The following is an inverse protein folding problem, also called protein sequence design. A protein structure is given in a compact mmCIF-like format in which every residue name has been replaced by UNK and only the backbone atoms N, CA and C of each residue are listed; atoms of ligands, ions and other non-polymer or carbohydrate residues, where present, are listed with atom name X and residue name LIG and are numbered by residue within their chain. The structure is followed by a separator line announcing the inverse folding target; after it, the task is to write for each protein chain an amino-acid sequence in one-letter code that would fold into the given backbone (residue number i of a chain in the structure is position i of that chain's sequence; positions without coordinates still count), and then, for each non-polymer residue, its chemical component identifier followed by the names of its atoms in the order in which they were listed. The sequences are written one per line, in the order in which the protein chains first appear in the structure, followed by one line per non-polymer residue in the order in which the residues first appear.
data_IF_274402084674
#
_entry.id   IF_274402084674
#
_cell.length_a   1.000
_cell.length_b   1.000
_cell.length_c   1.000
_cell.angle_alpha   90.00
_cell.angle_beta   90.00
_cell.angle_gamma   90.00
#
_symmetry.space_group_name_H-M   'P 1'
#
loop_
_entity.id
_entity.type
_entity.pdbx_description
1 polymer ?
#
# COMPACT_ATOMS: atom_id res chain seq x y z
N UNK A 1 54.00 29.34 -47.52
CA UNK A 1 54.16 28.40 -48.00
C UNK A 1 53.06 27.42 -47.29
N UNK A 2 52.61 26.58 -48.71
CA UNK A 2 51.44 25.81 -48.57
C UNK A 2 50.61 25.73 -47.56
N UNK A 3 48.64 25.10 -48.23
CA UNK A 3 48.44 25.35 -48.90
C UNK A 3 47.21 24.53 -48.59
N UNK A 4 46.10 24.94 -48.92
CA UNK A 4 44.23 24.44 -48.86
C UNK A 4 44.14 23.43 -49.78
N UNK A 5 43.21 22.14 -49.11
CA UNK A 5 42.02 21.18 -49.90
C UNK A 5 41.50 20.73 -49.22
N UNK A 6 40.12 21.54 -49.25
CA UNK A 6 38.80 20.46 -49.15
C UNK A 6 38.58 19.40 -49.77
N UNK A 7 37.79 18.24 -49.84
CA UNK A 7 37.40 17.37 -50.89
C UNK A 7 36.15 17.03 -50.49
N UNK A 8 35.21 17.19 -50.77
CA UNK A 8 33.38 16.95 -50.58
C UNK A 8 33.61 16.24 -51.82
N UNK A 9 32.49 14.76 -51.74
CA UNK A 9 31.38 14.08 -52.71
C UNK A 9 30.80 13.12 -52.28
N UNK A 10 29.90 12.17 -52.14
CA UNK A 10 28.79 12.34 -52.68
C UNK A 10 27.62 10.88 -53.00
N UNK A 11 26.38 10.92 -53.09
CA UNK A 11 25.42 9.81 -53.68
C UNK A 11 25.33 8.43 -53.46
N UNK A 12 24.10 7.95 -52.82
CA UNK A 12 23.23 7.69 -53.21
C UNK A 12 23.17 6.56 -54.04
N UNK A 13 22.02 5.17 -53.71
CA UNK A 13 21.76 4.46 -54.27
C UNK A 13 21.37 3.26 -54.48
N UNK A 14 20.64 2.21 -53.79
CA UNK A 14 19.86 1.49 -54.71
C UNK A 14 19.76 -0.23 -55.14
N UNK A 15 19.47 -0.97 -54.33
CA UNK A 15 18.86 -2.41 -55.51
C UNK A 15 18.89 -2.04 -56.78
N UNK A 16 18.78 -3.91 -57.49
CA UNK A 16 18.74 -4.81 -57.28
C UNK A 16 19.07 -5.86 -57.92
N UNK A 17 18.79 -6.74 -58.73
CA UNK A 17 17.77 -8.32 -58.67
C UNK A 17 18.24 -9.26 -58.77
N UNK A 18 17.54 -10.79 -58.34
CA UNK A 18 17.11 -11.77 -59.48
C UNK A 18 17.97 -12.90 -59.96
N UNK A 19 17.95 -14.21 -59.36
CA UNK A 19 17.76 -15.29 -60.15
C UNK A 19 18.33 -16.09 -61.22
N UNK A 20 18.98 -16.66 -61.35
CA UNK A 20 18.89 -18.35 -62.17
C UNK A 20 19.32 -19.53 -61.34
N UNK A 21 18.70 -20.56 -62.30
CA UNK A 21 18.37 -21.71 -61.72
C UNK A 21 19.99 -22.49 -61.88
N UNK A 22 20.44 -23.78 -61.43
CA UNK A 22 20.75 -25.27 -61.92
C UNK A 22 20.39 -26.03 -61.44
N UNK A 23 19.49 -26.69 -62.18
CA UNK A 23 19.17 -28.30 -61.50
C UNK A 23 19.89 -28.97 -61.53
N UNK A 24 20.34 -30.17 -60.74
CA UNK A 24 20.77 -31.30 -61.10
C UNK A 24 20.17 -32.27 -60.49
N UNK A 25 19.88 -33.60 -61.12
CA UNK A 25 18.92 -35.05 -60.87
C UNK A 25 19.62 -36.09 -60.80
N UNK A 26 18.99 -36.85 -59.77
CA UNK A 26 19.19 -38.18 -59.44
C UNK A 26 20.11 -38.00 -58.11
N UNK A 27 19.50 -39.62 -57.51
CA UNK A 27 18.81 -40.48 -57.26
C UNK A 27 17.71 -40.80 -55.69
N UNK A 28 16.96 -41.35 -55.88
CA UNK A 28 16.03 -41.82 -54.98
C UNK A 28 16.49 -42.80 -54.23
N UNK A 29 17.12 -42.78 -52.62
CA UNK A 29 17.37 -43.83 -52.15
C UNK A 29 15.44 -44.15 -51.18
N UNK A 30 15.26 -45.33 -50.81
CA UNK A 30 14.49 -45.58 -50.22
C UNK A 30 14.60 -45.90 -49.04
N UNK A 31 14.80 -45.06 -47.58
CA UNK A 31 14.28 -45.45 -46.43
C UNK A 31 13.05 -45.40 -45.52
N UNK A 32 13.64 -46.92 -45.18
CA UNK A 32 12.41 -47.78 -44.53
C UNK A 32 12.34 -46.91 -43.25
N UNK A 33 10.84 -46.34 -43.17
CA UNK A 33 10.36 -45.07 -41.86
C UNK A 33 9.75 -46.35 -41.08
N UNK A 34 10.99 -46.64 -39.80
CA UNK A 34 10.57 -46.99 -38.55
C UNK A 34 9.56 -46.24 -37.99
N UNK A 35 7.87 -46.57 -37.94
CA UNK A 35 7.14 -45.63 -37.04
C UNK A 35 7.47 -46.28 -35.47
N UNK A 36 7.97 -45.01 -34.64
CA UNK A 36 8.61 -44.78 -33.59
C UNK A 36 7.06 -44.11 -32.44
N UNK A 37 6.77 -44.92 -32.55
CA UNK A 37 5.38 -44.80 -31.17
C UNK A 37 5.46 -44.16 -29.96
N UNK A 38 5.98 -42.26 -30.01
CA UNK A 38 5.71 -42.33 -28.97
C UNK A 38 4.98 -42.05 -28.25
N UNK A 39 4.40 -42.76 -27.10
CA UNK A 39 3.58 -42.50 -25.82
C UNK A 39 4.32 -41.35 -25.11
N UNK A 40 3.15 -40.13 -25.86
CA UNK A 40 2.93 -39.29 -24.76
C UNK A 40 1.98 -39.21 -23.51
N UNK A 41 3.14 -39.62 -22.45
CA UNK A 41 2.52 -39.42 -21.01
C UNK A 41 2.25 -38.08 -21.19
N UNK A 42 1.06 -37.49 -21.40
CA UNK A 42 0.91 -35.99 -21.13
C UNK A 42 0.86 -36.34 -19.31
N UNK A 43 1.87 -35.76 -19.07
CA UNK A 43 1.51 -35.57 -17.18
C UNK A 43 0.85 -34.58 -16.96
N UNK A 44 -0.53 -35.01 -16.47
CA UNK A 44 -1.31 -33.92 -16.50
C UNK A 44 -1.40 -33.04 -14.98
N UNK A 45 -0.12 -32.18 -15.16
CA UNK A 45 -0.36 -31.40 -13.55
C UNK A 45 -1.92 -31.01 -13.56
N UNK A 46 -2.19 -31.69 -12.50
CA UNK A 46 -3.06 -31.19 -11.89
C UNK A 46 -2.94 -30.09 -10.67
N UNK A 47 -3.56 -28.96 -11.32
CA UNK A 47 -3.17 -27.73 -10.35
C UNK A 47 -4.37 -28.40 -9.79
N UNK A 48 -4.39 -28.84 -8.11
CA UNK A 48 -5.34 -28.20 -7.23
C UNK A 48 -5.90 -27.42 -6.99
N UNK A 49 -7.30 -26.62 -7.13
CA UNK A 49 -7.91 -25.31 -6.96
C UNK A 49 -6.90 -25.07 -5.45
N UNK A 50 -6.56 -24.23 -5.45
CA UNK A 50 -6.20 -23.26 -4.20
C UNK A 50 -7.43 -22.67 -3.40
N UNK A 51 -7.83 -23.32 -3.01
CA UNK A 51 -9.54 -22.85 -2.21
C UNK A 51 -8.99 -22.44 -1.00
N UNK A 52 -8.82 -21.08 -1.23
CA UNK A 52 -8.29 -20.04 -0.30
C UNK A 52 -9.55 -20.34 0.79
N UNK A 53 -9.21 -21.16 1.85
CA UNK A 53 -10.18 -21.73 3.57
C UNK A 53 -10.72 -20.02 3.56
N UNK A 54 -11.80 -19.96 3.36
CA UNK A 54 -12.16 -18.91 4.31
C UNK A 54 -11.98 -18.81 6.13
N UNK A 55 -11.74 -17.13 6.43
CA UNK A 55 -12.02 -17.04 7.55
C UNK A 55 -13.31 -17.26 8.45
N UNK A 56 -12.86 -17.95 9.79
CA UNK A 56 -14.26 -18.46 10.55
C UNK A 56 -15.20 -17.05 11.09
N UNK A 57 -16.05 -16.74 10.34
CA UNK A 57 -16.83 -15.39 10.51
C UNK A 57 -17.62 -15.63 12.14
N UNK A 58 -17.64 -16.43 12.38
CA UNK A 58 -17.97 -16.75 14.03
C UNK A 58 -17.10 -16.34 14.76
N UNK A 59 -15.69 -16.64 15.02
CA UNK A 59 -14.56 -16.26 15.72
C UNK A 59 -14.11 -14.89 15.47
N UNK A 60 -14.67 -13.60 16.83
CA UNK A 60 -14.13 -13.02 16.99
C UNK A 60 -12.64 -12.77 17.61
N UNK A 61 -11.54 -12.06 16.99
CA UNK A 61 -10.63 -12.05 17.01
C UNK A 61 -10.27 -10.35 17.50
N UNK A 62 -9.35 -10.31 18.81
CA UNK A 62 -8.93 -9.09 19.15
C UNK A 62 -7.22 -9.11 18.72
N UNK A 63 -6.92 -7.91 17.90
CA UNK A 63 -5.73 -7.42 17.50
C UNK A 63 -5.39 -6.13 18.35
N UNK A 64 -3.97 -5.98 18.96
CA UNK A 64 -3.40 -5.02 19.19
C UNK A 64 -2.52 -4.59 18.00
N UNK A 65 -2.27 -3.43 17.73
CA UNK A 65 -2.03 -2.43 16.70
C UNK A 65 -0.47 -1.52 17.46
N UNK A 66 0.68 -1.73 17.03
CA UNK A 66 1.44 -0.34 17.55
C UNK A 66 2.49 -0.13 16.34
N UNK A 67 2.15 1.52 16.23
CA UNK A 67 2.79 2.55 15.50
C UNK A 67 4.25 2.60 16.33
N UNK A 68 5.10 2.52 15.83
CA UNK A 68 6.32 2.92 15.86
C UNK A 68 6.95 3.88 15.20
N UNK A 69 7.42 5.17 15.55
CA UNK A 69 7.78 6.07 14.08
C UNK A 69 9.58 6.62 14.30
N UNK A 70 10.13 6.56 13.52
CA UNK A 70 11.64 6.50 12.98
C UNK A 70 12.14 7.86 12.45
N UNK A 71 11.26 9.31 12.54
CA UNK A 71 11.43 10.31 11.88
C UNK A 71 12.07 10.83 12.41
N UNK A 72 13.66 10.81 12.45
CA UNK A 72 14.93 11.66 13.21
C UNK A 72 15.89 12.49 12.00
N UNK A 73 15.89 13.97 12.35
CA UNK A 73 17.32 14.26 11.73
C UNK A 73 18.24 13.31 10.88
N UNK A 74 19.01 12.12 11.82
CA UNK A 74 19.98 11.25 11.32
C UNK A 74 19.58 10.66 10.21
N UNK A 75 18.04 10.21 10.20
CA UNK A 75 17.49 9.45 8.86
C UNK A 75 17.17 10.06 7.75
N UNK A 76 16.72 11.71 8.03
CA UNK A 76 15.88 12.39 7.20
C UNK A 76 16.50 14.17 7.83
N UNK A 77 17.74 14.09 7.30
CA UNK A 77 18.13 15.12 7.55
C UNK A 77 17.89 16.79 6.80
N UNK A 78 17.64 16.58 5.01
CA UNK A 78 16.97 17.55 4.23
C UNK A 78 15.39 18.13 4.89
N UNK A 79 15.58 19.30 5.21
CA UNK A 79 14.49 20.43 6.05
C UNK A 79 13.93 19.64 7.40
N UNK A 80 14.46 18.82 7.81
CA UNK A 80 13.87 18.10 9.19
C UNK A 80 13.63 19.52 10.61
N UNK A 81 12.17 19.17 10.47
CA UNK A 81 11.25 20.48 11.15
C UNK A 81 11.35 20.16 12.54
N UNK A 82 12.25 21.58 13.10
CA UNK A 82 12.89 21.17 14.53
C UNK A 82 11.95 21.68 15.11
N UNK A 83 11.42 23.15 14.86
CA UNK A 83 10.51 24.45 15.68
C UNK A 83 9.21 24.84 14.78
N UNK A 84 8.18 25.35 15.53
CA UNK A 84 6.89 25.71 14.75
C UNK A 84 6.36 24.89 13.30
N UNK A 85 5.74 23.76 13.65
CA UNK A 85 6.12 22.93 14.92
C UNK A 85 7.21 21.68 14.38
N UNK A 86 7.48 21.26 15.92
CA UNK A 86 8.78 19.98 15.50
C UNK A 86 8.11 18.81 14.64
N UNK A 87 8.61 18.21 14.34
CA UNK A 87 8.95 16.70 13.53
C UNK A 87 7.72 15.67 14.63
N UNK A 88 6.25 15.58 14.60
CA UNK A 88 5.89 14.72 15.25
C UNK A 88 4.93 13.80 14.17
N UNK A 89 3.84 13.45 14.67
CA UNK A 89 2.42 12.89 14.07
C UNK A 89 1.10 12.58 15.08
N UNK A 90 0.15 12.85 14.22
CA UNK A 90 -1.00 12.99 14.47
C UNK A 90 -1.92 11.81 15.23
N UNK A 91 -2.75 11.64 15.76
CA UNK A 91 -3.35 10.41 16.15
C UNK A 91 -3.49 9.39 14.83
N UNK A 92 -3.23 8.20 15.51
CA UNK A 92 -3.74 7.00 14.56
C UNK A 92 -4.99 6.67 14.51
N UNK A 93 -5.89 6.75 13.35
CA UNK A 93 -7.06 6.40 12.69
C UNK A 93 -6.81 4.69 12.11
N UNK A 94 -7.48 3.56 12.64
CA UNK A 94 -7.89 2.75 11.46
C UNK A 94 -9.14 2.21 12.06
N UNK A 95 -9.27 1.69 10.89
CA UNK A 95 -10.87 0.46 9.90
C UNK A 95 -10.35 -0.70 10.55
N UNK A 96 -11.26 -1.85 10.70
CA UNK A 96 -11.55 -3.32 10.22
C UNK A 96 -12.36 -3.27 9.56
N UNK A 97 -12.39 -4.42 8.34
CA UNK A 97 -13.60 -4.45 7.09
C UNK A 97 -13.13 -5.32 6.42
N UNK A 98 -14.24 -5.37 5.52
CA UNK A 98 -14.59 -6.48 4.31
C UNK A 98 -13.62 -6.22 3.03
N UNK A 99 -13.64 -6.24 2.19
CA UNK A 99 -13.13 -5.93 1.28
C UNK A 99 -13.92 -5.05 0.68
N UNK A 100 -14.98 -4.33 0.90
CA UNK A 100 -15.67 -3.29 0.27
C UNK A 100 -15.42 -2.13 0.81
N UNK A 101 -15.33 -2.17 1.88
CA UNK A 101 -14.68 -0.62 2.51
C UNK A 101 -13.34 -0.47 2.22
N UNK A 102 -12.79 0.77 2.03
CA UNK A 102 -11.58 1.27 1.38
C UNK A 102 -11.16 2.81 1.89
N UNK A 103 -10.50 2.59 2.90
CA UNK A 103 -9.97 3.76 3.82
C UNK A 103 -9.19 4.93 2.25
N UNK A 104 -8.40 4.51 1.80
CA UNK A 104 -7.63 5.14 1.15
C UNK A 104 -7.10 3.93 0.01
N UNK A 105 -6.43 4.19 -1.22
CA UNK A 105 -5.70 3.30 -2.12
C UNK A 105 -4.85 4.14 -2.96
N UNK A 106 -3.87 3.96 -3.35
CA UNK A 106 -3.06 3.89 -3.90
C UNK A 106 -3.14 4.10 -5.54
N UNK A 107 -3.19 5.43 -6.11
CA UNK A 107 -4.01 5.74 -7.58
C UNK A 107 -5.06 5.85 -7.55
N UNK A 108 -5.86 6.10 -6.57
CA UNK A 108 -7.25 6.71 -6.24
C UNK A 108 -7.14 7.90 -5.64
N UNK A 109 -8.28 9.06 -5.98
CA UNK A 109 -8.28 10.40 -5.47
C UNK A 109 -8.90 10.02 -3.71
N UNK A 110 -8.37 10.97 -2.99
CA UNK A 110 -8.60 10.95 -1.24
C UNK A 110 -10.04 11.42 -1.03
N UNK A 111 -10.77 10.82 -0.32
CA UNK A 111 -11.76 11.54 0.36
C UNK A 111 -12.03 12.57 1.01
N UNK A 112 -13.08 13.21 0.65
CA UNK A 112 -13.19 14.74 1.41
C UNK A 112 -12.55 14.46 2.92
N UNK A 113 -13.13 13.82 3.90
CA UNK A 113 -12.63 13.36 5.34
C UNK A 113 -10.67 13.01 5.13
N UNK A 114 -10.72 12.23 4.38
CA UNK A 114 -9.08 11.85 4.28
C UNK A 114 -8.33 13.05 3.73
N UNK A 115 -9.25 13.86 2.70
CA UNK A 115 -8.00 15.26 2.69
C UNK A 115 -7.97 15.94 3.96
N UNK A 116 -9.32 16.83 4.79
CA UNK A 116 -9.07 16.69 5.65
C UNK A 116 -8.37 16.34 7.03
N UNK A 117 -8.44 15.22 6.85
CA UNK A 117 -7.20 14.23 8.07
C UNK A 117 -5.55 14.83 7.44
N UNK A 118 -5.13 14.16 5.62
CA UNK A 118 -4.19 14.85 5.51
C UNK A 118 -3.79 16.12 5.78
N UNK A 119 -4.46 17.09 5.39
CA UNK A 119 -3.71 17.96 5.37
C UNK A 119 -3.77 18.44 7.37
N UNK A 120 -4.85 18.29 7.61
CA UNK A 120 -4.80 18.94 9.38
C UNK A 120 -4.66 17.97 10.49
N UNK A 121 -4.62 16.72 10.20
CA UNK A 121 -5.04 15.63 11.49
C UNK A 121 -6.18 16.06 11.90
N UNK A 122 -7.53 16.44 11.48
CA UNK A 122 -8.57 16.80 12.03
C UNK A 122 -9.08 15.35 11.35
N UNK A 123 -10.00 14.14 12.48
CA UNK A 123 -10.58 12.99 11.79
C UNK A 123 -12.13 13.64 11.53
N UNK A 124 -12.67 14.33 12.52
CA UNK A 124 -14.41 14.55 12.75
C UNK A 124 -15.03 13.99 11.20
N UNK A 125 -14.62 14.62 10.08
CA UNK A 125 -15.33 14.76 8.59
C UNK A 125 -15.15 12.98 8.13
N UNK A 126 -13.68 12.40 8.24
CA UNK A 126 -13.42 11.14 8.13
C UNK A 126 -13.80 10.01 9.25
N UNK A 127 -14.33 10.31 10.12
CA UNK A 127 -15.25 9.52 11.15
C UNK A 127 -16.62 9.52 10.46
N UNK A 128 -17.26 10.80 10.02
CA UNK A 128 -18.66 10.90 9.38
C UNK A 128 -18.96 9.91 8.07
N UNK A 129 -17.40 10.06 6.96
CA UNK A 129 -17.69 9.14 6.08
C UNK A 129 -17.34 7.91 5.90
N UNK A 130 -17.25 7.03 7.49
CA UNK A 130 -17.20 5.91 7.87
C UNK A 130 -18.18 5.21 8.12
N UNK A 131 -19.82 6.45 8.96
CA UNK A 131 -20.92 5.66 9.67
C UNK A 131 -21.64 5.26 8.43
N UNK A 132 -22.46 4.50 8.34
CA UNK A 132 -23.63 3.48 7.49
C UNK A 132 -22.74 2.91 6.60
N UNK A 133 -21.32 3.15 6.39
CA UNK A 133 -20.60 2.27 5.42
C UNK A 133 -20.08 1.10 5.43
N UNK A 134 -21.10 0.16 4.13
CA UNK A 134 -21.39 -1.31 4.00
C UNK A 134 -19.54 -1.91 4.39
N UNK A 135 -19.32 -2.94 5.25
CA UNK A 135 -18.27 -3.78 5.45
C UNK A 135 -17.27 -3.22 6.26
N UNK A 136 -17.70 -1.74 7.05
CA UNK A 136 -17.07 -1.58 8.01
C UNK A 136 -17.73 -2.21 9.72
N UNK A 137 -16.35 -2.88 9.96
CA UNK A 137 -16.77 -3.28 11.07
C UNK A 137 -16.63 -2.74 12.75
N UNK A 138 -15.05 -2.12 12.84
CA UNK A 138 -14.65 -2.07 13.91
C UNK A 138 -14.09 -0.02 13.62
N UNK A 139 -13.99 0.66 14.56
CA UNK A 139 -13.61 1.94 14.32
C UNK A 139 -12.65 2.20 15.68
N UNK A 140 -11.49 2.17 15.15
CA UNK A 140 -10.16 2.73 16.53
C UNK A 140 -9.41 3.84 16.14
N UNK A 141 -8.55 4.05 17.28
CA UNK A 141 -7.91 5.20 17.30
C UNK A 141 -6.99 4.98 18.29
N UNK A 142 -5.32 6.08 18.17
CA UNK A 142 -4.31 5.61 19.09
C UNK A 142 -3.83 7.30 19.36
N UNK A 143 -3.59 7.82 20.84
CA UNK A 143 -2.65 9.16 20.61
C UNK A 143 -1.87 9.34 19.75
N UNK A 144 -2.14 10.70 19.91
CA UNK A 144 -0.70 11.15 18.77
C UNK A 144 0.76 11.28 19.15
N UNK A 145 1.45 11.52 18.63
CA UNK A 145 3.05 11.06 18.96
C UNK A 145 3.57 12.37 18.76
N UNK A 146 4.02 12.82 19.98
CA UNK A 146 4.31 14.59 20.12
C UNK A 146 5.72 14.84 19.33
N UNK A 147 6.62 13.46 18.80
CA UNK A 147 7.38 13.72 18.44
C UNK A 147 8.08 12.82 17.21
N UNK A 148 9.21 13.07 16.60
CA UNK A 148 9.04 12.44 15.25
C UNK A 148 9.17 10.87 15.68
N UNK A 149 9.95 10.43 16.45
CA UNK A 149 10.13 9.30 17.30
C UNK A 149 9.42 8.96 18.49
N UNK A 150 8.19 7.91 18.33
CA UNK A 150 8.00 7.10 19.62
C UNK A 150 6.68 6.05 19.02
N UNK A 151 5.57 5.70 20.27
CA UNK A 151 5.00 4.75 20.18
C UNK A 151 3.54 5.02 20.39
N UNK A 152 2.58 4.41 19.55
CA UNK A 152 1.21 4.25 20.00
C UNK A 152 0.73 3.43 20.23
N UNK A 153 -0.49 3.22 20.55
CA UNK A 153 -1.03 1.97 20.16
C UNK A 153 -2.16 1.85 20.55
N UNK A 154 -3.57 0.44 20.17
CA UNK A 154 -4.85 0.56 20.22
C UNK A 154 -5.09 -0.54 20.18
N UNK A 155 -6.15 -1.01 20.35
CA UNK A 155 -6.43 -2.57 20.43
C UNK A 155 -7.55 -2.28 19.40
N UNK A 156 -8.83 -3.56 18.34
CA UNK A 156 -9.21 -3.48 17.70
C UNK A 156 -9.60 -5.12 17.37
N UNK A 157 -10.97 -5.24 16.73
CA UNK A 157 -11.85 -6.06 16.34
C UNK A 157 -11.90 -6.64 15.28
N UNK A 158 -11.80 -8.08 14.44
CA UNK A 158 -11.95 -8.70 13.45
C UNK A 158 -12.54 -9.87 13.60
N UNK A 159 -12.79 -10.22 12.27
CA UNK A 159 -13.66 -11.27 11.90
C UNK A 159 -13.29 -11.64 10.73
N UNK A 160 -14.30 -13.13 10.65
CA UNK A 160 -14.28 -13.73 9.68
C UNK A 160 -14.99 -12.81 7.92
N UNK A 161 -15.54 -12.33 8.33
CA UNK A 161 -15.87 -11.39 6.84
C UNK A 161 -15.68 -10.09 6.97
N UNK A 162 -14.60 -9.96 8.06
CA UNK A 162 -13.91 -8.34 7.99
C UNK A 162 -12.46 -8.61 8.90
N UNK A 163 -11.97 -9.20 7.77
CA UNK A 163 -10.75 -9.60 8.25
C UNK A 163 -9.11 -8.56 7.52
N UNK A 164 -9.93 -7.51 7.39
CA UNK A 164 -8.86 -6.50 6.45
C UNK A 164 -8.89 -5.36 7.74
N UNK A 165 -7.71 -5.06 7.77
CA UNK A 165 -7.04 -3.24 8.22
C UNK A 165 -6.87 -2.43 7.55
N UNK A 166 -7.22 -1.38 7.78
CA UNK A 166 -6.96 -0.13 7.25
C UNK A 166 -6.78 0.94 8.52
N UNK A 167 -5.74 1.53 8.18
CA UNK A 167 -5.24 2.85 8.91
C UNK A 167 -4.18 3.86 8.64
N UNK A 168 -4.22 4.79 9.14
CA UNK A 168 -3.46 5.80 9.01
C UNK A 168 -3.03 6.97 9.71
N UNK A 169 -1.81 7.78 9.61
CA UNK A 169 -1.53 8.86 10.91
C UNK A 169 -0.73 9.90 9.66
N UNK A 170 -1.05 11.03 10.49
CA UNK A 170 -0.68 12.25 9.34
C UNK A 170 0.52 12.66 9.98
N UNK A 171 1.53 12.75 9.25
CA UNK A 171 3.22 13.32 9.65
C UNK A 171 3.05 15.22 9.26
N UNK A 172 3.32 15.48 10.79
CA UNK A 172 3.04 17.10 11.34
C UNK A 172 4.68 17.69 11.44
N UNK A 173 4.77 18.30 10.62
CA UNK A 173 4.66 19.40 9.53
C UNK A 173 4.21 18.51 8.18
N UNK A 174 3.20 18.59 7.40
CA UNK A 174 3.64 18.50 6.17
C UNK A 174 2.31 19.04 5.16
N UNK A 175 2.07 19.31 3.98
CA UNK A 175 1.33 19.59 3.37
C UNK A 175 0.25 18.66 3.09
N UNK A 176 0.11 17.59 2.80
CA UNK A 176 -1.07 16.68 2.78
C UNK A 176 -0.11 14.87 2.96
N UNK A 177 0.73 14.94 3.45
CA UNK A 177 1.36 13.79 3.55
C UNK A 177 1.28 12.88 4.79
N UNK A 178 1.05 11.31 4.59
CA UNK A 178 0.80 10.74 6.01
C UNK A 178 1.66 9.38 5.67
N UNK A 179 1.45 8.28 6.82
CA UNK A 179 1.73 6.61 6.60
C UNK A 179 0.66 5.93 6.67
N UNK A 180 0.56 5.07 5.72
CA UNK A 180 -0.86 4.28 6.80
C UNK A 180 -0.80 2.80 5.70
N UNK A 181 -1.79 2.08 5.79
CA UNK A 181 -1.94 0.65 5.35
C UNK A 181 -3.24 0.41 4.54
N UNK A 182 -3.12 0.77 3.37
CA UNK A 182 -4.59 -0.22 2.84
C UNK A 182 -5.12 -1.56 2.83
N UNK A 183 -6.12 -1.79 3.17
CA UNK A 183 -6.96 -3.56 2.93
C UNK A 183 -6.01 -4.70 3.62
N UNK A 184 -4.86 -4.81 4.31
CA UNK A 184 -3.93 -5.48 5.04
C UNK A 184 -4.83 -7.27 5.85
N UNK A 185 -4.62 -8.14 4.85
CA UNK A 185 -5.49 -9.43 5.38
C UNK A 185 -4.73 -10.43 6.80
N UNK A 186 -5.51 -9.75 7.68
CA UNK A 186 -4.84 -10.56 9.18
C UNK A 186 -5.07 -11.91 8.94
N UNK A 187 -5.92 -12.50 7.91
CA UNK A 187 -6.12 -14.06 8.32
C UNK A 187 -6.08 -14.69 6.46
N UNK A 188 -4.94 -15.55 6.85
CA UNK A 188 -4.60 -15.96 5.36
C UNK A 188 -4.81 -17.86 5.48
N UNK A 189 -5.56 -18.30 4.80
CA UNK A 189 -6.18 -19.99 4.48
C UNK A 189 -6.87 -20.24 5.77
N UNK A 190 -7.86 -18.88 6.25
CA UNK A 190 -8.43 -19.63 7.47
C UNK A 190 -7.46 -19.23 8.50
N UNK A 191 -6.25 -19.23 8.72
CA UNK A 191 -5.67 -19.20 9.93
C UNK A 191 -5.09 -17.17 10.53
N UNK A 192 -5.67 -17.20 11.36
CA UNK A 192 -5.14 -15.80 12.30
C UNK A 192 -3.75 -15.62 12.58
N UNK A 193 -2.93 -14.37 11.64
CA UNK A 193 -1.66 -14.10 11.89
C UNK A 193 -1.39 -13.75 13.57
N UNK A 194 -0.68 -14.55 14.31
CA UNK A 194 -0.23 -14.40 15.34
C UNK A 194 0.54 -13.06 15.42
N UNK A 195 1.28 -12.79 14.92
CA UNK A 195 2.05 -11.09 14.87
C UNK A 195 2.90 -10.73 13.42
N UNK A 196 2.27 -9.80 12.69
CA UNK A 196 3.34 -9.33 11.77
C UNK A 196 3.59 -7.72 12.18
N UNK A 197 4.67 -7.54 11.03
CA UNK A 197 5.50 -6.12 11.00
C UNK A 197 5.46 -5.61 9.93
N UNK A 198 5.57 -4.23 9.62
CA UNK A 198 4.91 -3.53 8.04
C UNK A 198 5.20 -2.51 8.42
N UNK A 199 6.94 -2.27 7.76
CA UNK A 199 7.42 -0.96 7.45
C UNK A 199 6.64 -0.15 6.24
N UNK A 200 6.77 1.16 6.22
CA UNK A 200 5.60 1.83 5.84
C UNK A 200 6.57 3.27 5.18
N UNK A 201 6.29 3.60 3.98
CA UNK A 201 6.76 4.65 3.30
C UNK A 201 5.46 5.85 3.23
N UNK A 202 6.14 6.80 3.24
CA UNK A 202 5.70 8.62 3.48
C UNK A 202 4.51 8.47 1.76
N UNK A 203 3.28 8.51 2.34
CA UNK A 203 2.46 9.22 0.94
C UNK A 203 1.53 9.88 0.92
N UNK A 204 1.80 10.87 -0.12
CA UNK A 204 1.01 11.94 -0.38
C UNK A 204 -0.94 11.88 -0.68
N UNK A 205 -1.31 12.64 -0.55
CA UNK A 205 -2.90 12.65 -0.81
C UNK A 205 -3.35 13.02 -1.99
N UNK A 206 -2.62 13.78 -2.57
CA UNK A 206 -2.70 14.25 -3.96
C UNK A 206 -3.53 15.89 -4.02
N UNK A 207 -3.56 16.48 -2.96
CA UNK A 207 -4.64 17.23 -2.14
C UNK A 207 -3.97 19.21 -1.90
N UNK A 208 -2.42 18.85 -1.83
CA UNK A 208 -1.61 20.13 -1.60
C UNK A 208 -0.25 19.65 -2.61
N UNK A 209 0.41 20.91 -2.95
CA UNK A 209 1.38 21.25 -3.68
C UNK A 209 2.87 21.54 -3.69
N UNK A 210 2.72 21.40 -1.94
CA UNK A 210 3.71 21.81 -1.11
C UNK A 210 4.75 20.59 -1.46
N UNK A 211 5.96 21.22 -1.01
CA UNK A 211 7.27 20.28 -2.06
C UNK A 211 8.36 20.47 -0.62
N UNK A 212 7.56 20.60 0.74
CA UNK A 212 8.59 20.60 1.75
C UNK A 212 7.42 20.48 2.90
N UNK A 213 7.92 20.55 4.14
CA UNK A 213 7.70 19.96 5.33
C UNK A 213 6.39 21.04 5.29
N UNK A 214 7.30 22.13 5.89
CA UNK A 214 6.24 23.42 6.68
C UNK A 214 6.26 24.80 4.96
N UNK A 215 5.95 23.69 3.82
CA UNK A 215 5.45 24.79 2.88
C UNK A 215 3.60 25.11 2.66
N UNK A 216 3.97 26.72 2.54
CA UNK A 216 2.60 27.01 2.68
C UNK A 216 1.34 26.03 1.86
N UNK A 217 0.43 26.36 2.51
CA UNK A 217 -1.11 25.31 1.67
C UNK A 217 -0.83 26.15 -0.01
N UNK A 218 -1.19 25.20 -1.04
CA UNK A 218 -1.23 24.97 -2.20
C UNK A 218 -2.20 24.39 -2.98
N UNK A 219 -3.43 24.00 -2.61
CA UNK A 219 -4.07 23.16 -3.41
C UNK A 219 -3.85 22.75 -4.61
N UNK A 220 -3.75 21.55 -4.68
CA UNK A 220 -4.25 20.68 -6.22
C UNK A 220 -5.21 20.86 -6.94
N UNK A 221 -5.47 21.63 -7.81
CA UNK A 221 -6.30 21.59 -8.78
C UNK A 221 -6.07 21.21 -10.28
N UNK A 222 -6.96 20.36 -10.90
CA UNK A 222 -7.60 19.19 -10.08
C UNK A 222 -6.92 18.42 -9.27
N UNK A 223 -7.51 17.75 -8.43
CA UNK A 223 -7.29 17.02 -7.67
C UNK A 223 -6.36 16.10 -8.13
N UNK A 224 -4.97 15.30 -7.43
CA UNK A 224 -4.25 14.37 -7.68
C UNK A 224 -4.48 12.98 -7.20
N UNK A 225 -4.03 12.08 -7.21
CA UNK A 225 -3.77 10.75 -6.32
C UNK A 225 -3.10 10.78 -5.74
N UNK A 226 -3.59 9.62 -4.56
CA UNK A 226 -2.95 9.11 -3.75
C UNK A 226 -1.82 8.56 -4.23
N UNK A 227 -0.66 8.67 -4.01
CA UNK A 227 0.83 8.21 -4.07
C UNK A 227 2.19 7.95 -3.28
N UNK A 228 2.84 6.87 -3.67
CA UNK A 228 4.02 6.95 -2.57
C UNK A 228 5.09 7.61 -3.03
N UNK A 229 5.65 8.23 -2.00
CA UNK A 229 6.68 9.41 -2.01
C UNK A 229 8.12 8.14 -1.63
N UNK A 230 8.84 8.58 -2.53
CA UNK A 230 10.01 7.83 -2.98
C UNK A 230 11.18 8.71 -2.81
N UNK A 231 12.27 7.92 -2.34
CA UNK A 231 13.62 8.97 -2.24
C UNK A 231 14.25 10.03 -3.85
N UNK A 232 13.30 9.51 -4.79
CA UNK A 232 13.23 9.83 -5.93
C UNK A 232 12.08 10.41 -6.94
N UNK A 233 10.87 10.59 -6.27
CA UNK A 233 9.74 10.46 -6.43
C UNK A 233 8.80 11.34 -5.49
N UNK A 234 8.24 12.52 -5.59
CA UNK A 234 8.64 13.59 -7.14
C UNK A 234 9.89 13.89 -6.71
N UNK A 235 10.45 14.00 -8.55
CA UNK A 235 11.56 14.56 -8.94
C UNK A 235 11.53 15.65 -8.55
N UNK A 236 11.57 16.48 -7.44
CA UNK A 236 12.08 17.59 -7.53
C UNK A 236 12.89 18.10 -6.32
N UNK A 237 14.22 18.82 -6.64
CA UNK A 237 15.43 19.31 -5.72
C UNK A 237 14.94 19.85 -4.84
N UNK A 238 13.85 21.04 -4.58
CA UNK A 238 13.15 21.29 -2.77
C UNK A 238 12.45 20.04 -2.47
N UNK A 239 11.88 19.08 -2.71
CA UNK A 239 11.29 17.90 -2.02
C UNK A 239 12.06 17.71 -0.87
N UNK A 240 11.48 16.92 0.52
CA UNK A 240 11.92 16.96 1.41
C UNK A 240 12.78 15.59 1.54
N UNK A 241 11.92 14.90 0.95
CA UNK A 241 12.28 13.17 0.72
C UNK A 241 13.14 12.88 -0.38
N UNK A 242 13.38 14.16 -1.34
CA UNK A 242 14.45 13.80 -2.60
C UNK A 242 15.46 13.55 -2.11
N UNK A 243 16.02 12.84 -1.99
CA UNK A 243 17.59 11.96 -1.89
C UNK A 243 18.14 11.10 -2.91
N UNK A 244 18.54 11.45 -3.67
CA UNK A 244 19.07 11.38 -5.58
C UNK A 244 19.44 10.27 -5.38
N UNK A 245 20.90 9.92 -4.06
CA UNK A 245 21.62 8.98 -4.20
C UNK A 245 21.32 7.64 -3.63
N UNK A 246 20.09 8.05 -2.77
CA UNK A 246 19.62 6.97 -1.95
C UNK A 246 19.14 6.22 -2.94
N UNK A 247 19.04 4.37 -2.38
CA UNK A 247 18.37 3.87 -3.53
C UNK A 247 16.89 3.51 -3.05
N UNK A 248 16.42 3.42 -1.87
CA UNK A 248 15.03 3.62 -1.10
C UNK A 248 15.51 4.52 0.22
N UNK A 249 13.83 5.37 0.84
CA UNK A 249 13.82 6.22 2.17
C UNK A 249 14.55 4.75 3.14
N UNK A 250 15.42 5.34 4.30
CA UNK A 250 15.11 4.54 5.41
C UNK A 250 13.97 4.27 6.22
N UNK A 251 13.52 3.36 6.73
CA UNK A 251 12.05 2.88 7.45
C UNK A 251 11.63 4.68 8.41
N UNK A 252 10.55 4.85 7.72
CA UNK A 252 10.26 6.19 8.64
C UNK A 252 9.28 6.03 10.16
N UNK A 253 8.26 4.45 9.70
CA UNK A 253 7.46 4.12 10.75
C UNK A 253 7.44 2.54 10.25
N UNK A 254 6.95 2.07 11.18
CA UNK A 254 6.29 0.58 11.25
C UNK A 254 5.19 0.47 12.06
N UNK A 255 4.22 -0.36 11.43
CA UNK A 255 3.11 -0.62 12.19
C UNK A 255 2.96 -2.46 12.49
N UNK A 256 3.22 -2.67 13.74
CA UNK A 256 3.17 -3.92 14.08
C UNK A 256 1.70 -4.31 14.79
N UNK A 257 1.31 -6.13 14.36
CA UNK A 257 -0.25 -6.29 14.24
C UNK A 257 0.09 -7.44 15.51
N UNK A 258 -0.57 -7.59 16.71
CA UNK A 258 -0.01 -8.56 17.72
C UNK A 258 -1.69 -9.10 18.29
N UNK A 259 -1.89 -10.66 17.76
CA UNK A 259 -3.03 -11.09 18.07
C UNK A 259 -2.87 -11.09 19.66
N UNK A 260 -4.21 -10.34 19.89
CA UNK A 260 -4.07 -11.38 21.43
C UNK A 260 -4.68 -12.75 22.41
N UNK A 261 -4.01 -12.80 22.41
CA UNK A 261 -4.30 -14.45 23.13
C UNK A 261 -5.48 -14.95 24.28
N UNK A 262 -5.98 -13.72 24.91
CA UNK A 262 -6.99 -13.95 26.01
C UNK A 262 -8.19 -13.43 25.80
N UNK A 263 -8.86 -13.27 24.70
CA UNK A 263 -10.13 -12.79 24.62
C UNK A 263 -10.54 -13.71 23.46
N UNK A 264 -11.15 -14.90 23.59
CA UNK A 264 -12.31 -15.80 23.09
C UNK A 264 -13.48 -15.89 23.72
N UNK A 265 -13.97 -14.69 23.66
CA UNK A 265 -15.15 -14.34 23.76
C UNK A 265 -15.97 -14.89 22.77
N UNK A 266 -16.39 -16.50 22.89
CA UNK A 266 -17.35 -17.06 22.25
C UNK A 266 -18.61 -16.36 22.52
N UNK A 267 -19.33 -15.24 21.34
CA UNK A 267 -20.45 -15.49 21.70
C UNK A 267 -21.88 -16.21 22.04
N UNK A 268 -22.74 -15.45 23.25
CA UNK A 268 -23.07 -16.35 23.46
C UNK A 268 -24.47 -16.84 22.68
N UNK A 269 -24.13 -18.33 22.57
CA UNK A 269 -25.51 -19.10 21.28
C UNK A 269 -26.46 -18.58 21.86
N UNK A 270 -27.39 -17.56 21.49
CA UNK A 270 -28.49 -17.20 22.11
C UNK A 270 -29.61 -18.07 22.18
N UNK A 271 -29.76 -19.20 23.06
CA UNK A 271 -31.17 -19.83 22.97
C UNK A 271 -32.45 -19.02 23.06
N UNK A 272 -33.57 -19.42 22.16
CA UNK A 272 -34.46 -18.65 21.50
C UNK A 272 -35.24 -18.91 22.94
N UNK A 273 -35.57 -17.64 23.69
CA UNK A 273 -36.58 -17.24 24.24
C UNK A 273 -36.45 -16.47 25.86
N UNK A 274 -35.38 -15.81 25.99
CA UNK A 274 -34.84 -15.03 27.36
C UNK A 274 -35.19 -13.45 27.16
N UNK A 275 -36.37 -13.07 27.60
CA UNK A 275 -36.65 -11.66 27.69
C UNK A 275 -35.07 -10.62 27.95
N UNK A 276 -34.75 -9.75 27.34
CA UNK A 276 -33.48 -8.86 27.31
C UNK A 276 -34.05 -7.79 28.33
N UNK A 277 -34.07 -7.27 29.60
CA UNK A 277 -34.16 -6.64 30.35
C UNK A 277 -32.79 -5.38 30.34
N UNK A 278 -33.25 -4.04 30.05
CA UNK A 278 -32.09 -3.00 29.89
C UNK A 278 -31.43 -2.69 31.23
N UNK A 279 -30.16 -2.93 31.45
CA UNK A 279 -29.30 -2.43 32.49
C UNK A 279 -29.21 -0.85 32.52
N UNK A 280 -29.74 -0.15 33.55
CA UNK A 280 -29.36 1.12 33.66
C UNK A 280 -28.13 1.36 33.29
N UNK A 281 -27.62 2.85 32.85
CA UNK A 281 -26.27 3.53 33.02
C UNK A 281 -26.27 3.93 34.23
N UNK A 282 -24.89 3.61 34.80
CA UNK A 282 -24.78 4.32 36.08
C UNK A 282 -23.66 5.65 35.44
N UNK A 283 -24.30 6.90 35.58
CA UNK A 283 -23.75 8.07 35.28
C UNK A 283 -22.63 8.36 36.63
N UNK A 284 -21.42 8.72 37.00
CA UNK A 284 -20.39 9.48 37.38
C UNK A 284 -19.61 9.69 36.61
#
# INVERSE_FOLDING_TARGET
TLSVSIVTLSSSHRLPPDAAKVKMFFPTLLTLSSVFISSALASYSTRVPYFDIPCQPDKLTAYKVILHTFWTRDRFPKHFPEWRPPAQWSKLIGRSHSHDFVLFRLGAEASPGLRTFAESGKADALQEDSQGRYGLFDIFSAPPIASGTGRTESQFFVDGNHSRVSLMSHMIPSPDWFIGIDSFNLCVDGNWLDSITIEVDPLDAGTDNGFTFTAPNWATEPQGVIYRITSRYPAHPAGSFYYPYLKRLPPIATFQFIKNRHEIAKCPTGAPGAPVTPRAVLAR
#
